data_IF_302460991907
#
_entry.id   IF_302460991907
#
_cell.length_a   1.000
_cell.length_b   1.000
_cell.length_c   1.000
_cell.angle_alpha   90.00
_cell.angle_beta   90.00
_cell.angle_gamma   90.00
#
_symmetry.space_group_name_H-M   'P 1'
#
loop_
_entity.id
_entity.type
_entity.pdbx_description
1 polymer ?
#
# COMPACT_ATOMS: atom_id res chain seq x y z
N UNK A 1 -12.30 21.27 29.24
CA UNK A 1 -11.98 20.11 28.83
C UNK A 1 -12.58 19.01 27.76
N UNK A 2 -14.20 18.85 27.83
CA UNK A 2 -15.17 18.29 27.07
C UNK A 2 -14.89 18.58 25.18
N UNK A 3 -14.77 19.80 24.87
CA UNK A 3 -14.58 20.05 23.46
C UNK A 3 -13.36 19.79 22.92
N UNK A 4 -12.41 19.15 23.92
CA UNK A 4 -11.36 18.71 23.33
C UNK A 4 -11.33 17.20 23.17
N UNK A 5 -12.14 16.19 24.24
CA UNK A 5 -12.27 14.95 23.84
C UNK A 5 -13.57 14.51 22.76
N UNK A 6 -14.79 15.31 22.57
CA UNK A 6 -14.93 16.28 21.11
C UNK A 6 -14.91 15.80 20.08
N UNK A 7 -13.38 16.88 19.67
CA UNK A 7 -12.66 16.98 19.34
C UNK A 7 -11.95 15.60 18.66
N UNK A 8 -11.43 15.30 19.37
CA UNK A 8 -10.07 14.13 19.66
C UNK A 8 -11.54 12.61 19.13
N UNK A 9 -12.83 12.55 19.73
CA UNK A 9 -13.60 11.58 19.53
C UNK A 9 -14.16 11.66 17.98
N UNK A 10 -14.09 13.04 17.71
CA UNK A 10 -14.82 13.01 16.29
C UNK A 10 -13.59 12.30 14.98
N UNK A 11 -12.09 13.02 15.70
CA UNK A 11 -10.89 12.15 14.72
C UNK A 11 -10.39 10.96 14.99
N UNK A 12 -11.14 10.13 16.23
CA UNK A 12 -10.77 8.91 15.86
C UNK A 12 -11.85 8.41 15.68
N UNK A 13 -13.09 8.57 15.41
CA UNK A 13 -14.29 8.14 14.46
C UNK A 13 -14.14 8.24 12.79
N UNK A 14 -13.64 9.16 12.72
CA UNK A 14 -12.98 9.78 11.29
C UNK A 14 -11.62 9.79 10.99
N UNK A 15 -10.78 8.85 11.79
CA UNK A 15 -9.11 8.96 11.49
C UNK A 15 -9.34 8.12 10.03
N UNK A 16 -9.85 7.49 9.44
CA UNK A 16 -9.30 6.71 8.68
C UNK A 16 -9.65 8.10 7.29
N UNK A 17 -10.91 8.79 7.06
CA UNK A 17 -11.33 9.67 6.22
C UNK A 17 -10.16 11.36 6.35
N UNK A 18 -9.85 11.25 7.53
CA UNK A 18 -8.60 12.21 7.47
C UNK A 18 -7.70 12.04 7.57
N UNK A 19 -7.01 11.05 7.43
CA UNK A 19 -5.67 10.25 6.82
C UNK A 19 -5.85 10.34 5.18
N UNK A 20 -6.78 10.06 4.59
CA UNK A 20 -6.95 10.20 2.94
C UNK A 20 -6.95 11.55 2.84
N UNK A 21 -7.45 12.51 3.31
CA UNK A 21 -7.61 13.41 3.27
C UNK A 21 -6.30 14.69 3.42
N UNK A 22 -5.55 14.17 4.80
CA UNK A 22 -4.11 14.47 4.36
C UNK A 22 -2.95 13.78 3.29
N UNK A 23 -3.33 12.62 3.19
CA UNK A 23 -2.30 12.18 2.16
C UNK A 23 -2.85 12.75 0.79
N UNK A 24 -3.93 13.31 0.18
CA UNK A 24 -4.21 14.05 -0.59
C UNK A 24 -3.61 15.63 -0.31
N UNK A 25 -3.39 15.93 0.39
CA UNK A 25 -3.50 17.38 0.50
C UNK A 25 -1.46 17.23 0.45
N UNK A 26 -0.79 16.32 1.09
CA UNK A 26 0.75 16.37 0.96
C UNK A 26 0.68 15.73 -0.20
N UNK A 27 0.38 15.26 -1.35
CA UNK A 27 0.24 14.19 -2.38
C UNK A 27 0.08 15.87 -3.65
N UNK A 28 -0.36 16.65 -3.43
CA UNK A 28 -1.30 17.81 -4.15
C UNK A 28 -0.13 18.99 -3.91
N UNK A 29 0.15 19.05 -2.49
CA UNK A 29 1.32 19.74 -2.21
C UNK A 29 2.79 19.31 -2.50
N UNK A 30 3.02 17.83 -2.42
CA UNK A 30 4.55 17.61 -3.00
C UNK A 30 4.74 17.94 -4.67
N UNK A 31 3.28 17.56 -5.24
CA UNK A 31 3.23 17.77 -6.88
C UNK A 31 3.80 19.68 -6.65
N UNK A 32 3.16 20.09 -6.60
CA UNK A 32 3.37 21.77 -6.76
C UNK A 32 4.84 21.86 -6.06
N UNK A 33 5.65 21.54 -5.09
CA UNK A 33 6.88 21.66 -5.31
C UNK A 33 8.11 21.28 -5.95
N UNK A 34 7.53 19.73 -6.40
CA UNK A 34 8.19 18.96 -7.30
C UNK A 34 8.17 19.88 -8.72
N UNK A 35 6.91 20.51 -9.12
CA UNK A 35 6.59 21.25 -10.64
C UNK A 35 7.24 22.74 -10.39
N UNK A 36 7.16 23.32 -9.39
CA UNK A 36 7.58 24.65 -9.55
C UNK A 36 9.15 24.99 -8.92
N UNK A 37 9.31 23.73 -8.23
CA UNK A 37 10.93 24.10 -7.43
C UNK A 37 11.94 23.53 -8.27
N UNK A 38 11.58 22.03 -9.07
CA UNK A 38 12.42 21.09 -9.96
C UNK A 38 12.28 20.96 -10.87
N UNK A 39 11.25 21.08 -11.49
CA UNK A 39 10.85 20.68 -12.60
C UNK A 39 10.95 21.92 -14.14
N UNK A 40 12.28 21.77 -14.74
CA UNK A 40 12.40 22.37 -15.73
C UNK A 40 12.47 21.58 -17.05
N UNK A 41 11.52 22.03 -17.81
CA UNK A 41 11.72 21.16 -19.11
C UNK A 41 12.84 21.49 -20.12
N UNK A 42 13.85 19.95 -20.65
CA UNK A 42 15.45 20.46 -20.90
C UNK A 42 15.38 21.27 -22.92
N UNK A 43 13.78 21.03 -23.00
CA UNK A 43 13.71 21.64 -24.99
C UNK A 43 15.14 20.66 -25.80
N UNK A 44 15.29 19.76 -25.85
CA UNK A 44 15.49 18.84 -26.44
C UNK A 44 15.01 17.90 -26.66
N UNK A 45 15.03 17.68 -28.23
CA UNK A 45 13.69 16.50 -28.94
C UNK A 45 14.08 15.07 -28.17
N UNK A 46 15.19 14.76 -28.27
CA UNK A 46 15.67 13.43 -27.48
C UNK A 46 15.67 13.40 -25.86
N UNK A 47 15.83 14.30 -25.24
CA UNK A 47 15.49 14.10 -23.80
C UNK A 47 13.76 15.09 -23.33
N UNK A 48 13.54 15.75 -23.64
CA UNK A 48 12.00 15.63 -23.64
C UNK A 48 11.00 14.54 -23.32
N UNK A 49 11.28 13.63 -23.81
CA UNK A 49 10.28 12.29 -23.43
C UNK A 49 10.81 11.45 -22.46
N UNK A 50 11.98 11.17 -22.12
CA UNK A 50 12.84 10.40 -20.69
C UNK A 50 12.56 11.18 -19.63
N UNK A 51 13.38 12.58 -19.88
CA UNK A 51 12.78 13.53 -18.84
C UNK A 51 11.11 13.72 -18.13
N UNK A 52 10.37 14.02 -18.83
CA UNK A 52 9.26 13.90 -18.46
C UNK A 52 8.18 13.05 -17.70
N UNK A 53 8.70 11.63 -18.23
CA UNK A 53 8.37 10.17 -17.79
C UNK A 53 9.12 9.79 -16.97
N UNK A 54 10.29 9.97 -16.14
CA UNK A 54 10.84 10.02 -14.94
C UNK A 54 10.48 10.41 -13.87
N UNK A 55 10.08 12.19 -14.21
CA UNK A 55 8.80 12.67 -13.03
C UNK A 55 7.76 12.36 -12.79
N UNK A 56 7.39 11.60 -13.83
CA UNK A 56 5.63 11.45 -13.84
C UNK A 56 6.05 9.89 -12.91
N UNK A 57 6.83 8.73 -13.33
CA UNK A 57 6.55 7.54 -12.84
C UNK A 57 7.62 7.21 -11.77
N UNK A 58 8.77 7.87 -11.51
CA UNK A 58 9.35 7.32 -10.79
C UNK A 58 9.20 7.65 -9.24
N UNK A 59 8.42 8.81 -8.95
CA UNK A 59 7.26 8.90 -7.76
C UNK A 59 6.73 8.16 -7.27
N UNK A 60 6.05 8.17 -8.45
CA UNK A 60 4.94 6.36 -8.57
C UNK A 60 5.27 5.11 -7.97
N UNK A 61 7.00 5.10 -8.77
CA UNK A 61 7.19 3.47 -8.21
C UNK A 61 7.59 3.48 -7.19
N UNK A 62 8.09 4.76 -6.68
CA UNK A 62 8.58 4.88 -4.96
C UNK A 62 7.29 4.71 -4.00
N UNK A 63 6.55 5.24 -4.29
CA UNK A 63 5.36 5.29 -3.52
C UNK A 63 4.94 3.80 -3.57
N UNK A 64 4.98 2.74 -4.88
CA UNK A 64 4.39 1.88 -4.53
C UNK A 64 5.45 0.54 -4.43
N UNK A 65 6.61 0.63 -3.91
CA UNK A 65 7.69 0.43 -3.72
C UNK A 65 7.28 0.48 -1.88
N UNK A 66 7.09 1.37 -1.04
CA UNK A 66 7.00 2.13 0.11
C UNK A 66 5.55 1.89 0.09
N UNK A 67 4.61 1.23 -0.63
CA UNK A 67 3.43 0.81 -0.24
C UNK A 67 3.50 -0.66 0.23
N UNK A 68 4.11 -1.49 -0.80
CA UNK A 68 4.60 -2.82 0.16
C UNK A 68 5.28 -3.01 1.29
N UNK A 69 6.15 -2.32 1.67
CA UNK A 69 7.54 -2.55 2.29
C UNK A 69 6.39 -1.72 3.82
N UNK A 70 5.13 -0.52 4.27
CA UNK A 70 4.80 -0.09 5.09
C UNK A 70 3.48 -1.32 5.27
N UNK A 71 3.11 -2.37 4.36
CA UNK A 71 2.16 -3.24 4.75
C UNK A 71 2.56 -4.94 4.88
N UNK A 72 2.29 -4.52 6.61
CA UNK A 72 2.73 -5.72 7.05
C UNK A 72 2.37 -7.24 7.00
N UNK A 73 1.49 -7.26 5.80
CA UNK A 73 0.87 -8.32 5.10
C UNK A 73 1.67 -9.37 4.20
N UNK A 74 2.46 -8.15 3.42
CA UNK A 74 3.91 -8.24 2.64
C UNK A 74 4.90 -9.04 3.87
N UNK A 75 5.01 -8.85 4.95
CA UNK A 75 6.41 -9.30 5.67
C UNK A 75 5.57 -10.48 6.15
N UNK A 76 4.32 -10.78 6.55
CA UNK A 76 4.02 -12.52 7.01
C UNK A 76 3.82 -13.03 5.90
N UNK A 77 3.84 -12.86 4.51
CA UNK A 77 4.21 -13.24 3.41
C UNK A 77 5.67 -13.91 2.60
N UNK A 78 6.23 -12.79 3.12
CA UNK A 78 7.95 -13.22 2.87
C UNK A 78 8.96 -13.48 4.33
N UNK A 79 8.35 -13.45 5.52
CA UNK A 79 9.24 -13.90 6.52
C UNK A 79 9.29 -15.46 6.65
N UNK A 80 10.38 -16.23 6.64
CA UNK A 80 10.90 -16.93 7.15
C UNK A 80 10.68 -18.04 5.57
N UNK A 81 10.64 -17.17 4.81
CA UNK A 81 10.41 -18.23 3.31
C UNK A 81 11.41 -18.30 2.57
N UNK A 82 12.27 -18.19 2.90
CA UNK A 82 14.01 -17.95 2.29
C UNK A 82 14.67 -18.92 3.72
N UNK A 83 13.98 -19.76 4.89
CA UNK A 83 15.22 -20.33 5.44
C UNK A 83 15.14 -21.92 4.60
N UNK A 84 16.20 -22.36 5.26
CA UNK A 84 16.50 -23.60 4.96
C UNK A 84 15.68 -24.83 5.28
N UNK A 85 14.93 -25.52 4.90
CA UNK A 85 14.32 -26.34 5.17
C UNK A 85 12.96 -25.90 5.25
N UNK A 86 12.42 -24.80 4.78
CA UNK A 86 10.97 -24.33 4.60
C UNK A 86 10.32 -25.52 3.73
N UNK A 87 9.77 -26.26 4.27
CA UNK A 87 8.88 -27.61 3.35
C UNK A 87 8.30 -26.34 2.27
N UNK A 88 8.45 -27.63 0.75
CA UNK A 88 8.14 -27.09 -1.07
C UNK A 88 6.36 -26.61 -0.49
N UNK A 89 6.01 -26.20 0.25
CA UNK A 89 4.63 -25.55 0.19
C UNK A 89 4.15 -24.07 1.17
N UNK A 90 4.98 -23.72 1.81
CA UNK A 90 4.94 -22.53 2.62
C UNK A 90 5.06 -21.35 2.25
N UNK A 91 5.30 -21.05 1.04
CA UNK A 91 4.93 -19.76 0.67
C UNK A 91 4.77 -19.49 -0.79
N UNK A 92 3.34 -20.07 0.04
CA UNK A 92 2.24 -19.60 -1.23
C UNK A 92 2.35 -19.95 -2.92
N UNK A 93 2.68 -20.88 -3.03
CA UNK A 93 2.47 -21.94 -4.34
C UNK A 93 1.44 -22.15 -4.82
N UNK A 94 0.81 -21.89 -6.05
CA UNK A 94 -0.43 -21.86 -6.40
C UNK A 94 -1.44 -20.41 -6.24
N UNK A 95 -3.06 -20.39 -7.10
CA UNK A 95 -3.72 -19.93 -6.81
C UNK A 95 -3.78 -18.64 -5.76
N UNK A 96 -4.11 -19.41 -4.44
CA UNK A 96 -3.92 -18.71 -3.40
C UNK A 96 -2.74 -17.49 -2.93
N UNK A 97 -1.63 -17.83 -3.49
CA UNK A 97 -0.57 -16.99 -3.14
C UNK A 97 -0.72 -15.74 -4.35
N UNK A 98 -0.88 -16.01 -5.38
CA UNK A 98 -1.67 -15.57 -6.53
C UNK A 98 -2.44 -13.94 -6.11
N UNK A 99 -3.60 -15.02 -5.53
CA UNK A 99 -4.85 -13.91 -5.42
C UNK A 99 -4.32 -12.88 -4.03
N UNK A 100 -3.59 -13.26 -3.08
CA UNK A 100 -2.92 -12.38 -1.95
C UNK A 100 -2.14 -11.57 -2.38
N UNK A 101 -0.77 -12.01 -3.28
CA UNK A 101 -0.06 -11.02 -4.32
C UNK A 101 -1.06 -10.05 -4.56
N UNK A 102 -1.86 -10.41 -5.60
CA UNK A 102 -3.07 -9.25 -6.92
C UNK A 102 -3.78 -8.22 -5.44
N UNK A 103 -3.94 -8.76 -4.38
CA UNK A 103 -4.64 -7.83 -3.09
C UNK A 103 -3.89 -6.75 -2.56
N UNK A 104 -2.55 -7.42 -2.16
CA UNK A 104 -1.42 -6.73 -2.16
C UNK A 104 -1.11 -5.46 -2.92
N UNK A 105 -1.12 -5.61 -4.42
CA UNK A 105 -0.83 -5.03 -5.29
C UNK A 105 -1.72 -3.81 -5.27
N UNK A 106 -3.25 -4.11 -5.42
CA UNK A 106 -3.92 -3.49 -5.54
C UNK A 106 -4.00 -2.33 -4.47
N UNK A 107 -3.66 -3.03 -3.53
CA UNK A 107 -3.60 -1.62 -2.05
C UNK A 107 -2.51 -0.99 -2.18
N UNK A 108 -1.49 -1.36 -2.45
CA UNK A 108 -0.42 -0.53 -3.08
C UNK A 108 -0.24 0.41 -3.74
N UNK A 109 -1.25 -0.15 -5.13
CA UNK A 109 -1.55 0.95 -5.75
C UNK A 109 -1.86 1.68 -6.34
N UNK A 110 -2.73 2.31 -4.97
CA UNK A 110 -3.60 3.27 -4.88
C UNK A 110 -2.59 4.40 -4.94
N UNK A 111 -1.57 4.52 -3.90
CA UNK A 111 -1.11 6.13 -3.67
C UNK A 111 0.11 6.65 -4.91
N UNK A 112 0.71 5.44 -5.92
CA UNK A 112 0.90 5.78 -7.08
C UNK A 112 -0.22 6.55 -8.52
N UNK A 113 -1.20 5.58 -8.56
CA UNK A 113 -2.45 5.96 -9.00
C UNK A 113 -2.66 7.64 -8.42
N UNK A 114 -3.00 7.61 -7.46
CA UNK A 114 -3.09 9.33 -7.02
C UNK A 114 -2.18 9.86 -7.14
N UNK A 115 -0.71 9.69 -7.47
CA UNK A 115 0.16 10.86 -7.76
C UNK A 115 -0.05 10.99 -9.22
N UNK A 116 0.16 10.35 -10.34
CA UNK A 116 0.21 10.10 -11.38
C UNK A 116 -1.44 11.05 -12.22
N UNK A 117 -2.47 10.64 -11.29
CA UNK A 117 -3.62 11.09 -11.62
C UNK A 117 -3.17 12.95 -11.35
N UNK A 118 -2.93 13.77 -10.19
CA UNK A 118 -2.48 14.88 -9.74
C UNK A 118 -1.47 15.04 -10.08
N UNK A 119 -0.30 14.82 -11.00
CA UNK A 119 0.48 15.06 -11.95
C UNK A 119 -0.08 15.25 -13.15
N UNK A 120 -0.83 14.93 -13.50
CA UNK A 120 -1.56 14.80 -14.97
C UNK A 120 -2.13 16.03 -15.18
N UNK A 121 -2.99 16.19 -13.84
CA UNK A 121 -3.66 17.11 -13.80
C UNK A 121 -3.27 18.94 -13.74
N UNK A 122 -1.51 18.31 -12.96
CA UNK A 122 -0.69 19.66 -13.27
C UNK A 122 -0.52 19.90 -14.32
N UNK A 123 -0.24 18.38 -15.81
CA UNK A 123 0.13 18.74 -17.22
C UNK A 123 1.57 18.94 -17.34
N UNK A 124 2.24 19.84 -16.47
CA UNK A 124 3.89 20.14 -16.94
C UNK A 124 4.58 18.69 -17.50
N UNK A 125 4.42 17.86 -16.75
CA UNK A 125 5.61 16.43 -17.02
C UNK A 125 5.13 15.87 -18.26
N UNK A 126 3.38 15.94 -18.47
CA UNK A 126 2.92 14.90 -19.78
C UNK A 126 3.71 16.24 -21.44
N UNK A 127 3.24 17.95 -20.39
CA UNK A 127 3.39 18.67 -22.17
C UNK A 127 4.72 18.27 -22.06
N UNK A 128 5.98 18.04 -21.49
CA UNK A 128 7.36 18.19 -21.41
C UNK A 128 7.32 17.15 -22.17
N UNK A 129 6.73 15.40 -22.15
CA UNK A 129 6.92 13.98 -22.36
C UNK A 129 6.87 13.99 -23.28
N UNK A 130 5.25 14.75 -23.98
CA UNK A 130 4.26 14.54 -25.28
C UNK A 130 5.09 15.09 -26.50
N UNK A 131 5.70 16.49 -25.89
CA UNK A 131 6.90 17.45 -27.16
C UNK A 131 8.03 16.67 -27.40
N UNK A 132 8.92 15.85 -26.70
CA UNK A 132 9.27 14.66 -27.26
C UNK A 132 9.58 13.84 -27.89
N UNK A 133 8.06 13.22 -28.09
CA UNK A 133 7.14 11.95 -28.95
C UNK A 133 7.07 12.51 -30.16
N UNK A 134 8.04 11.80 -31.26
CA UNK A 134 8.19 11.98 -32.45
C UNK A 134 6.43 10.97 -32.95
N UNK A 135 5.98 10.03 -32.51
CA UNK A 135 4.64 9.88 -33.29
C UNK A 135 3.07 10.61 -32.57
N UNK A 136 3.37 11.55 -31.52
CA UNK A 136 2.54 12.05 -30.79
C UNK A 136 2.50 13.30 -31.99
N UNK A 137 4.09 13.77 -31.89
CA UNK A 137 4.24 15.07 -32.60
C UNK A 137 3.75 15.23 -34.29
N UNK A 138 4.30 13.59 -35.01
CA UNK A 138 3.16 13.53 -35.96
C UNK A 138 2.13 13.71 -36.14
N UNK A 139 0.83 13.20 -34.87
CA UNK A 139 0.05 13.43 -35.05
C UNK A 139 -0.55 14.64 -34.97
N UNK A 140 -0.19 15.29 -33.84
CA UNK A 140 -0.24 16.86 -33.60
C UNK A 140 -0.06 17.71 -34.65
N UNK A 141 1.10 17.63 -35.63
CA UNK A 141 1.43 18.04 -36.36
C UNK A 141 0.59 17.56 -37.71
N UNK A 142 -0.50 16.88 -37.58
CA UNK A 142 -0.50 16.69 -39.03
C UNK A 142 -1.73 17.52 -39.71
N UNK A 143 -1.14 18.15 -41.09
CA UNK A 143 -2.13 19.44 -41.74
C UNK A 143 -1.26 20.86 -40.97
N UNK A 144 -0.37 21.26 -40.65
CA UNK A 144 0.42 22.18 -40.39
C UNK A 144 1.89 22.16 -41.11
N UNK A 145 2.14 23.89 -40.33
CA UNK A 145 3.45 23.79 -41.47
C UNK A 145 4.77 22.44 -40.99
N UNK A 146 5.25 21.98 -42.05
CA UNK A 146 6.33 21.22 -42.18
C UNK A 146 7.40 21.62 -40.98
N UNK A 147 7.64 22.43 -40.20
CA UNK A 147 8.73 22.93 -39.37
C UNK A 147 8.19 22.36 -38.23
N UNK A 148 6.85 22.30 -37.72
CA UNK A 148 5.67 22.03 -36.18
C UNK A 148 6.82 20.62 -35.55
N UNK A 149 6.96 19.48 -36.36
CA UNK A 149 7.79 18.28 -35.31
C UNK A 149 9.27 19.15 -34.78
N UNK A 150 9.51 19.62 -35.75
CA UNK A 150 11.31 20.34 -35.33
C UNK A 150 10.99 21.32 -34.29
N UNK A 151 10.23 22.60 -34.22
CA UNK A 151 9.78 23.40 -32.82
C UNK A 151 8.79 22.65 -31.79
N UNK A 152 8.28 21.70 -32.41
CA UNK A 152 7.24 20.99 -30.76
C UNK A 152 8.49 20.84 -29.41
N UNK A 153 9.32 20.38 -29.34
CA UNK A 153 10.72 20.03 -28.44
C UNK A 153 10.79 21.36 -27.54
N UNK A 154 10.62 22.23 -28.25
CA UNK A 154 11.54 23.82 -27.77
C UNK A 154 10.20 24.63 -27.50
N UNK A 155 9.02 24.04 -27.63
CA UNK A 155 7.58 24.93 -27.25
C UNK A 155 7.94 25.16 -25.66
N UNK A 156 7.81 24.23 -25.16
CA UNK A 156 7.64 24.31 -23.81
C UNK A 156 8.74 25.60 -22.63
N UNK A 157 9.69 25.82 -23.48
CA UNK A 157 11.02 27.24 -22.42
C UNK A 157 10.37 28.09 -23.88
N UNK A 158 9.97 28.31 -24.46
CA UNK A 158 9.97 29.64 -25.21
C UNK A 158 8.55 29.59 -25.96
N UNK A 159 7.44 29.79 -25.11
CA UNK A 159 6.39 30.61 -25.26
C UNK A 159 5.43 31.09 -26.43
N UNK A 160 6.85 31.85 -26.64
CA UNK A 160 6.40 33.40 -26.68
C UNK A 160 6.80 33.78 -28.69
N UNK A 161 7.29 32.38 -29.24
CA UNK A 161 7.72 32.96 -30.90
C UNK A 161 6.89 32.08 -31.71
N UNK A 162 5.97 31.73 -31.32
CA UNK A 162 4.70 31.06 -32.45
C UNK A 162 3.68 30.96 -31.79
N UNK A 163 2.29 31.98 -32.14
CA UNK A 163 1.16 31.29 -31.98
C UNK A 163 0.52 29.98 -31.90
N UNK A 164 0.77 29.34 -32.63
CA UNK A 164 0.37 27.98 -33.34
C UNK A 164 0.93 26.99 -32.01
N UNK A 165 2.17 27.26 -31.84
CA UNK A 165 3.38 26.26 -30.71
C UNK A 165 2.48 26.48 -29.79
N UNK A 166 2.17 27.58 -28.85
CA UNK A 166 1.24 27.94 -27.44
C UNK A 166 0.19 27.42 -27.83
N UNK A 167 -0.80 27.04 -28.56
CA UNK A 167 -2.00 26.36 -28.84
C UNK A 167 -1.58 24.75 -29.01
N UNK A 168 -0.58 24.67 -29.55
CA UNK A 168 -0.18 23.42 -29.47
C UNK A 168 -0.06 22.99 -28.16
N UNK A 169 0.22 23.50 -26.92
CA UNK A 169 1.03 23.58 -25.78
C UNK A 169 -0.82 23.33 -24.46
N UNK A 170 -1.53 24.26 -25.17
CA UNK A 170 -3.10 24.56 -24.44
C UNK A 170 -3.84 22.71 -24.79
N UNK A 171 -3.66 22.17 -25.98
CA UNK A 171 -4.28 21.18 -26.51
C UNK A 171 -3.50 19.79 -25.66
N UNK A 172 -2.26 19.68 -25.52
CA UNK A 172 -1.69 18.73 -24.78
C UNK A 172 -1.70 18.76 -22.54
N UNK A 173 -2.17 20.21 -22.33
CA UNK A 173 -2.40 20.43 -21.40
C UNK A 173 -4.01 19.70 -21.28
N UNK A 174 -4.88 20.01 -22.74
CA UNK A 174 -5.92 19.48 -21.96
C UNK A 174 -6.34 17.97 -22.32
N UNK A 175 -5.43 18.00 -22.60
CA UNK A 175 -4.98 16.46 -23.23
C UNK A 175 -4.61 15.19 -21.92
N UNK A 176 -3.82 15.70 -21.15
CA UNK A 176 -2.96 15.49 -19.81
C UNK A 176 -4.00 15.51 -18.23
N UNK A 177 -4.87 16.63 -18.72
CA UNK A 177 -5.71 17.02 -17.66
C UNK A 177 -7.36 16.05 -18.07
N UNK A 178 -7.64 15.37 -19.25
CA UNK A 178 -8.58 14.99 -19.58
C UNK A 178 -8.22 13.14 -18.94
N UNK A 179 -7.14 13.34 -19.45
CA UNK A 179 -6.25 11.74 -18.91
C UNK A 179 -6.16 11.92 -17.67
N UNK A 180 -5.94 12.42 -16.71
CA UNK A 180 -5.92 12.61 -15.24
C UNK A 180 -7.55 12.20 -15.30
N UNK A 181 -8.32 13.23 -15.25
CA UNK A 181 -9.91 13.03 -14.58
C UNK A 181 -10.32 11.75 -15.17
N UNK A 182 -9.87 11.02 -16.51
CA UNK A 182 -10.63 9.80 -16.81
C UNK A 182 -10.02 8.38 -16.00
N UNK A 183 -8.86 8.50 -15.82
CA UNK A 183 -7.85 7.85 -14.13
C UNK A 183 -8.68 7.72 -13.29
N UNK A 184 -8.94 8.71 -12.77
CA UNK A 184 -9.33 9.40 -10.99
C UNK A 184 -10.90 8.17 -11.21
N UNK A 185 -11.78 8.81 -12.36
CA UNK A 185 -12.78 7.75 -12.67
C UNK A 185 -12.86 6.30 -12.57
N UNK A 186 -11.70 5.75 -13.57
CA UNK A 186 -11.48 4.68 -13.62
C UNK A 186 -10.81 3.86 -12.24
N UNK A 187 -10.33 4.49 -11.41
CA UNK A 187 -10.03 4.17 -10.40
C UNK A 187 -11.19 4.17 -8.82
N UNK A 188 -11.90 5.27 -9.30
CA UNK A 188 -12.77 4.94 -8.33
C UNK A 188 -13.65 4.26 -8.56
N UNK A 189 -14.29 3.71 -9.80
CA UNK A 189 -15.48 2.62 -10.58
C UNK A 189 -14.36 1.06 -9.81
N UNK A 190 -13.43 1.01 -10.15
CA UNK A 190 -12.62 -0.40 -9.80
C UNK A 190 -12.78 -0.09 -8.38
N UNK A 191 -12.41 0.47 -7.32
CA UNK A 191 -11.86 0.45 -5.81
C UNK A 191 -13.89 0.37 -5.56
N UNK A 192 -14.98 0.48 -6.39
CA UNK A 192 -16.08 0.83 -5.76
C UNK A 192 -16.54 -1.01 -6.10
N UNK A 193 -16.59 -1.38 -7.44
CA UNK A 193 -16.54 -2.27 -7.98
C UNK A 193 -15.82 -3.96 -7.27
N UNK A 194 -14.22 -3.42 -7.06
CA UNK A 194 -13.94 -4.76 -6.06
C UNK A 194 -13.84 -4.75 -4.57
N UNK A 195 -14.49 -3.41 -4.14
CA UNK A 195 -14.96 -3.78 -2.91
C UNK A 195 -16.37 -3.95 -2.91
N UNK A 196 -17.48 -3.57 -3.45
CA UNK A 196 -19.07 -4.45 -3.36
C UNK A 196 -18.66 -5.74 -3.68
N UNK A 197 -18.11 -6.29 -4.54
CA UNK A 197 -17.88 -7.40 -5.19
C UNK A 197 -17.33 -8.16 -3.43
N UNK A 198 -15.90 -7.89 -3.38
CA UNK A 198 -15.13 -8.27 -1.53
C UNK A 198 -16.13 -8.71 -0.62
N UNK A 199 -17.44 -7.50 -0.60
CA UNK A 199 -18.21 -7.41 0.33
C UNK A 199 -19.52 -8.35 0.18
N UNK A 200 -20.41 -8.72 -1.10
CA UNK A 200 -21.26 -9.37 -1.39
C UNK A 200 -20.81 -11.15 -1.53
N UNK A 201 -19.49 -11.11 -1.79
CA UNK A 201 -18.93 -12.68 -1.68
C UNK A 201 -18.52 -12.94 -0.25
N UNK A 202 -18.55 -12.35 0.86
CA UNK A 202 -18.38 -12.53 2.23
C UNK A 202 -19.07 -13.16 2.87
N UNK A 203 -18.41 -14.84 3.07
CA UNK A 203 -19.55 -15.69 3.87
C UNK A 203 -20.04 -15.32 5.26
N UNK A 204 -19.42 -14.13 5.93
CA UNK A 204 -19.32 -13.69 7.03
C UNK A 204 -20.47 -12.28 7.09
N UNK A 205 -21.44 -12.46 7.70
CA UNK A 205 -22.46 -10.95 8.09
C UNK A 205 -22.06 -9.81 8.49
N UNK A 206 -22.07 -8.43 8.54
CA UNK A 206 -21.71 -7.51 8.69
C UNK A 206 -21.86 -7.36 9.92
N UNK A 207 -21.92 -7.55 11.07
CA UNK A 207 -22.43 -7.30 12.36
C UNK A 207 -20.78 -8.02 12.71
N UNK A 208 -20.99 -9.82 12.44
CA UNK A 208 -20.19 -10.61 12.88
C UNK A 208 -18.43 -9.59 12.19
N UNK A 209 -18.47 -9.23 11.17
CA UNK A 209 -17.46 -8.31 10.34
C UNK A 209 -16.68 -7.63 11.10
N UNK A 210 -17.51 -6.24 11.85
CA UNK A 210 -17.54 -5.37 13.16
C UNK A 210 -16.71 -6.02 14.29
N UNK A 211 -17.49 -6.65 14.86
CA UNK A 211 -17.23 -7.38 15.92
C UNK A 211 -16.17 -8.48 15.65
N UNK A 212 -15.66 -8.64 14.74
CA UNK A 212 -14.24 -9.89 14.39
C UNK A 212 -12.92 -8.25 14.25
N UNK A 213 -13.57 -7.12 13.78
CA UNK A 213 -12.74 -6.01 13.54
C UNK A 213 -12.28 -5.81 15.31
N UNK A 214 -13.33 -5.67 16.33
CA UNK A 214 -13.25 -5.18 17.33
C UNK A 214 -12.23 -6.34 18.03
N UNK A 215 -12.50 -7.57 17.89
CA UNK A 215 -11.56 -8.46 18.54
C UNK A 215 -10.18 -8.74 18.42
N UNK A 216 -9.57 -8.54 16.81
CA UNK A 216 -8.61 -8.25 16.83
C UNK A 216 -7.48 -7.27 17.50
N UNK A 217 -8.80 -6.17 17.08
CA UNK A 217 -7.85 -4.70 17.65
C UNK A 217 -7.46 -5.03 19.50
N UNK A 218 -8.42 -5.55 19.69
CA UNK A 218 -8.28 -5.94 21.43
C UNK A 218 -7.00 -7.25 21.72
N UNK A 219 -7.28 -7.81 20.78
CA UNK A 219 -6.24 -9.14 21.16
C UNK A 219 -4.50 -8.65 20.99
N UNK A 220 -4.52 -7.65 19.83
CA UNK A 220 -3.10 -7.30 19.95
C UNK A 220 -3.09 -6.40 20.86
N UNK A 221 -3.86 -5.93 21.22
CA UNK A 221 -3.38 -4.90 22.11
C UNK A 221 -3.03 -5.82 23.38
N UNK A 222 -4.17 -6.56 23.96
CA UNK A 222 -3.51 -7.36 24.86
C UNK A 222 -1.95 -8.09 24.52
N UNK A 223 -1.78 -8.45 23.24
CA UNK A 223 -0.84 -9.13 23.35
C UNK A 223 0.36 -9.13 23.27
N UNK A 224 0.59 -6.90 22.62
CA UNK A 224 1.36 -6.24 22.93
C UNK A 224 1.66 -5.98 24.66
N UNK A 225 1.11 -5.93 25.24
CA UNK A 225 0.82 -5.72 26.90
C UNK A 225 1.62 -6.83 27.89
N UNK A 226 0.88 -7.99 27.10
CA UNK A 226 1.59 -9.18 27.78
C UNK A 226 2.85 -9.61 27.55
N UNK A 227 2.91 -9.43 26.22
CA UNK A 227 4.47 -9.96 25.66
C UNK A 227 5.64 -8.98 26.60
N UNK A 228 5.82 -7.66 26.87
CA UNK A 228 6.16 -6.51 26.99
C UNK A 228 6.39 -7.17 28.52
N UNK A 229 5.70 -7.28 29.07
CA UNK A 229 5.73 -7.48 30.81
C UNK A 229 6.77 -8.84 30.92
N UNK A 230 5.94 -10.13 29.83
CA UNK A 230 7.22 -11.18 30.00
C UNK A 230 8.34 -10.80 29.45
N UNK A 231 8.89 -10.27 28.64
CA UNK A 231 9.98 -9.81 28.14
C UNK A 231 10.97 -8.87 29.03
N UNK A 232 10.08 -8.13 29.86
CA UNK A 232 10.82 -7.10 30.81
C UNK A 232 10.99 -8.12 32.14
N UNK A 233 10.29 -9.06 32.68
CA UNK A 233 10.58 -10.19 33.91
C UNK A 233 11.64 -10.70 33.33
N UNK A 234 11.96 -11.33 32.11
CA UNK A 234 12.64 -12.16 31.66
C UNK A 234 13.77 -11.67 31.75
N UNK A 235 13.62 -10.10 30.88
CA UNK A 235 15.54 -9.51 30.96
C UNK A 235 15.68 -9.65 32.12
N UNK A 236 15.18 -8.93 33.54
CA UNK A 236 15.22 -9.20 34.80
C UNK A 236 15.82 -9.68 35.59
N UNK A 237 15.59 -11.56 35.03
CA UNK A 237 16.01 -12.39 35.87
C UNK A 237 17.21 -12.94 35.23
N UNK A 238 17.56 -12.45 33.85
CA UNK A 238 18.19 -13.17 33.29
C UNK A 238 19.86 -11.81 33.48
N UNK A 239 19.31 -10.96 33.90
CA UNK A 239 20.64 -9.35 34.01
C UNK A 239 20.92 -9.69 35.68
N UNK A 240 19.72 -10.29 36.19
CA UNK A 240 20.00 -10.64 38.03
C UNK A 240 21.17 -11.71 38.20
N UNK A 241 20.70 -12.76 37.57
CA UNK A 241 21.68 -13.92 37.46
C UNK A 241 22.65 -13.47 36.73
N UNK A 242 22.94 -12.92 35.95
CA UNK A 242 24.34 -12.50 35.30
C UNK A 242 25.51 -11.93 36.61
N UNK A 243 24.60 -10.78 37.65
CA UNK A 243 25.66 -9.67 37.90
C UNK A 243 26.07 -10.95 39.25
N UNK A 244 24.90 -11.61 39.83
CA UNK A 244 24.73 -12.27 41.20
C UNK A 244 25.77 -13.77 40.83
N UNK A 245 25.85 -14.30 39.15
CA UNK A 245 26.98 -14.94 39.38
C UNK A 245 25.96 -16.65 39.36
N UNK A 246 24.95 -16.49 39.05
CA UNK A 246 23.94 -17.77 39.36
C UNK A 246 23.13 -18.30 38.35
N UNK A 247 23.09 -19.44 38.39
CA UNK A 247 22.06 -19.91 36.93
C UNK A 247 20.39 -19.84 36.97
N UNK A 248 20.27 -19.60 35.95
CA UNK A 248 18.58 -18.78 35.54
C UNK A 248 17.54 -19.72 35.82
N UNK A 249 16.60 -19.59 36.48
CA UNK A 249 15.35 -20.35 36.85
C UNK A 249 15.03 -20.35 35.49
N UNK A 250 14.35 -21.90 35.06
CA UNK A 250 13.80 -22.19 33.90
C UNK A 250 12.51 -21.53 33.68
N UNK A 251 12.65 -20.50 32.44
CA UNK A 251 11.64 -19.44 32.49
C UNK A 251 10.77 -20.19 31.28
N UNK A 252 9.41 -20.44 30.99
CA UNK A 252 9.12 -20.89 29.87
C UNK A 252 8.55 -19.71 28.62
N UNK A 253 9.49 -19.62 27.78
CA UNK A 253 8.84 -18.93 26.71
C UNK A 253 8.29 -19.83 25.36
N UNK A 254 7.38 -19.87 24.96
CA UNK A 254 6.78 -20.07 23.30
C UNK A 254 7.95 -20.92 22.79
N UNK A 255 7.92 -22.25 21.90
CA UNK A 255 8.56 -22.47 21.09
C UNK A 255 9.37 -21.75 19.94
N UNK A 256 10.06 -21.78 19.16
CA UNK A 256 9.83 -21.29 17.81
C UNK A 256 8.91 -21.63 16.38
N UNK A 257 8.28 -23.07 16.73
CA UNK A 257 7.58 -23.54 16.25
C UNK A 257 6.35 -23.08 16.32
N UNK A 258 5.87 -22.63 17.49
CA UNK A 258 4.61 -22.26 18.03
C UNK A 258 4.72 -20.38 17.61
N UNK A 259 5.83 -19.26 17.69
CA UNK A 259 5.52 -18.31 16.78
C UNK A 259 5.39 -18.45 15.85
N UNK A 260 6.11 -19.26 14.70
CA UNK A 260 5.65 -19.10 13.44
C UNK A 260 4.31 -19.75 13.04
N UNK A 261 3.58 -20.51 14.30
CA UNK A 261 2.57 -20.98 13.69
C UNK A 261 1.44 -20.00 13.83
N UNK A 262 1.60 -19.03 14.42
CA UNK A 262 0.25 -18.15 15.21
C UNK A 262 1.16 -17.12 14.01
N UNK A 263 2.09 -16.97 13.40
CA UNK A 263 2.48 -16.00 12.53
C UNK A 263 1.90 -16.35 11.34
N UNK A 264 1.32 -17.64 10.81
CA UNK A 264 0.69 -17.85 9.40
C UNK A 264 -0.28 -16.74 8.86
N UNK A 265 -0.37 -16.77 7.47
CA UNK A 265 -1.70 -16.28 6.81
C UNK A 265 -2.86 -16.46 7.68
N UNK A 266 -3.74 -15.83 7.98
CA UNK A 266 -5.12 -16.70 8.57
C UNK A 266 -5.81 -17.38 7.29
N UNK A 267 -6.46 -18.14 7.54
CA UNK A 267 -7.89 -18.84 6.70
C UNK A 267 -8.88 -19.07 7.12
N UNK A 268 -10.07 -18.73 6.42
CA UNK A 268 -11.12 -19.20 7.22
C UNK A 268 -11.88 -20.39 6.75
N UNK A 269 -12.33 -21.08 7.99
CA UNK A 269 -13.30 -22.40 7.95
C UNK A 269 -14.62 -22.08 8.33
N UNK A 270 -15.55 -22.48 7.51
CA UNK A 270 -16.57 -22.41 7.86
C UNK A 270 -17.41 -23.18 8.81
N UNK A 271 -16.57 -24.42 9.05
CA UNK A 271 -17.09 -25.57 10.46
C UNK A 271 -16.35 -24.83 11.89
N UNK A 272 -15.41 -23.90 11.63
CA UNK A 272 -14.62 -23.79 12.96
C UNK A 272 -14.60 -22.45 12.63
N UNK A 273 -15.56 -21.59 13.77
CA UNK A 273 -15.41 -20.07 13.66
C UNK A 273 -14.40 -19.67 14.40
N UNK A 274 -13.19 -19.09 14.27
CA UNK A 274 -11.76 -18.52 14.46
C UNK A 274 -11.78 -17.56 14.11
N UNK A 275 -11.31 -16.40 15.26
CA UNK A 275 -11.56 -14.74 14.77
C UNK A 275 -9.78 -14.62 14.40
N UNK A 276 -8.65 -15.75 14.77
CA UNK A 276 -7.04 -14.98 14.92
C UNK A 276 -6.43 -16.46 14.18
N UNK A 277 -5.04 -16.27 13.99
CA UNK A 277 -4.40 -18.07 13.95
C UNK A 277 -4.32 -18.30 15.63
N UNK A 278 -3.75 -16.96 16.37
CA UNK A 278 -3.79 -17.94 17.72
C UNK A 278 -4.78 -17.55 18.65
N UNK A 279 -6.44 -17.56 18.08
CA UNK A 279 -7.55 -18.28 18.30
C UNK A 279 -7.59 -19.63 17.73
N UNK A 280 -7.57 -19.66 17.05
CA UNK A 280 -7.09 -21.37 15.89
C UNK A 280 -6.00 -22.19 16.94
N UNK A 281 -4.76 -21.47 17.21
CA UNK A 281 -3.99 -22.40 17.89
C UNK A 281 -4.14 -22.78 18.98
N UNK A 282 -4.98 -22.00 19.78
CA UNK A 282 -5.48 -22.25 21.62
C UNK A 282 -6.07 -23.04 21.34
N UNK A 283 -7.29 -23.27 20.29
CA UNK A 283 -8.39 -24.17 21.00
C UNK A 283 -8.20 -25.44 19.98
N UNK A 284 -7.16 -25.50 19.39
CA UNK A 284 -6.87 -27.16 19.25
C UNK A 284 -6.65 -28.21 20.12
N UNK A 285 -7.35 -29.06 19.45
CA UNK A 285 -7.94 -30.66 20.35
C UNK A 285 -6.44 -31.56 20.12
N UNK A 286 -5.85 -31.22 19.26
CA UNK A 286 -4.55 -31.79 19.28
C UNK A 286 -2.74 -31.05 19.02
N UNK A 287 -2.19 -30.86 19.78
CA UNK A 287 -0.53 -30.09 19.69
C UNK A 287 0.18 -30.80 18.94
N UNK A 288 -0.18 -31.92 18.50
CA UNK A 288 1.44 -32.61 17.69
C UNK A 288 1.17 -32.16 15.58
N UNK A 289 0.61 -31.75 15.42
CA UNK A 289 0.94 -31.34 13.81
C UNK A 289 0.97 -29.94 13.69
N UNK A 290 1.45 -29.12 12.73
CA UNK A 290 1.68 -27.55 12.28
C UNK A 290 0.21 -26.97 11.95
N UNK A 291 -0.34 -25.98 11.74
CA UNK A 291 -1.67 -26.09 10.91
C UNK A 291 -1.65 -26.22 10.02
N UNK A 292 -1.75 -27.65 9.82
CA UNK A 292 -2.12 -27.76 8.11
C UNK A 292 -3.60 -27.58 7.84
N UNK A 293 -3.59 -26.63 6.71
CA UNK A 293 -4.46 -26.68 6.16
C UNK A 293 -6.09 -27.50 5.64
N UNK A 294 -6.94 -27.53 6.59
CA UNK A 294 -7.98 -28.42 6.89
C UNK A 294 -8.51 -28.23 5.50
N UNK A 295 -9.54 -29.25 5.44
CA UNK A 295 -10.25 -29.59 3.94
C UNK A 295 -11.35 -28.04 4.40
N UNK A 296 -11.40 -27.58 3.23
CA UNK A 296 -11.80 -26.24 3.68
C UNK A 296 -11.51 -24.91 3.86
N UNK A 297 -10.69 -25.03 4.43
CA UNK A 297 -9.85 -23.77 4.69
C UNK A 297 -9.55 -22.84 3.43
N UNK A 298 -10.28 -21.65 2.92
CA UNK A 298 -9.86 -20.81 2.06
C UNK A 298 -9.40 -19.03 2.54
N UNK A 299 -8.63 -18.45 1.61
CA UNK A 299 -8.16 -17.38 1.96
C UNK A 299 -9.69 -16.20 1.02
N UNK A 300 -10.03 -15.33 2.05
CA UNK A 300 -11.22 -14.48 1.75
C UNK A 300 -10.61 -13.29 1.57
N UNK A 301 -10.72 -12.50 0.49
CA UNK A 301 -10.32 -11.37 0.28
C UNK A 301 -10.67 -9.92 1.07
N UNK A 302 -11.50 -10.21 1.81
CA UNK A 302 -12.51 -9.08 2.76
C UNK A 302 -11.89 -9.68 4.02
N UNK A 303 -11.81 -10.86 4.38
CA UNK A 303 -10.63 -11.23 5.75
C UNK A 303 -9.45 -10.52 5.57
N UNK A 304 -8.65 -10.60 4.81
CA UNK A 304 -6.77 -9.56 4.89
C UNK A 304 -6.95 -9.07 5.82
N UNK A 305 -7.92 -8.42 6.58
CA UNK A 305 -7.55 -7.34 7.74
C UNK A 305 -6.92 -8.06 8.76
N UNK A 306 -7.31 -9.11 8.72
CA UNK A 306 -6.74 -10.27 9.70
C UNK A 306 -5.55 -10.39 10.08
N UNK A 307 -4.45 -9.62 8.62
CA UNK A 307 -3.49 -9.85 8.34
C UNK A 307 -2.95 -8.71 9.03
N UNK A 308 -3.38 -7.74 8.98
CA UNK A 308 -2.78 -6.87 9.02
C UNK A 308 -2.86 -6.13 10.74
N UNK A 309 -1.78 -5.51 10.89
CA UNK A 309 -1.50 -5.37 12.38
C UNK A 309 -2.32 -3.91 12.59
N UNK A 310 -3.13 -3.47 13.03
CA UNK A 310 -3.99 -1.70 13.52
C UNK A 310 -2.64 -1.43 13.62
N UNK A 311 -3.21 -0.14 12.48
CA UNK A 311 -1.87 0.89 11.89
C UNK A 311 -2.07 1.99 13.28
N UNK A 312 -1.18 1.47 14.48
CA UNK A 312 -0.39 2.31 15.43
C UNK A 312 1.12 2.00 14.89
N UNK A 313 1.90 2.04 13.70
CA UNK A 313 3.12 2.38 13.39
C UNK A 313 3.49 4.17 14.21
N UNK A 314 3.24 3.51 15.47
CA UNK A 314 3.91 4.69 16.38
C UNK A 314 5.52 4.44 15.58
N UNK A 315 6.34 5.08 14.93
CA UNK A 315 7.58 5.27 14.23
C UNK A 315 8.27 4.73 15.29
N UNK A 316 8.93 3.36 15.28
CA UNK A 316 10.11 2.80 14.93
C UNK A 316 10.89 3.30 13.92
N UNK A 317 11.56 4.26 14.01
CA UNK A 317 12.81 4.96 13.00
C UNK A 317 13.23 6.11 14.03
#
# INVERSE_FOLDING_TARGET
>A
MDKFRTVLDLHLKHHSTLGYGLVTLLTAGGERVFSTAVFQCPCSAAWNLPYGLVFLLVPALALFLLGYVLNARTWRLLTGCCARGARSGGCGAGRRGVLVFAQLSATAAVAPLTWVSVALLGGAFYECAASGSAPLARRLCQGRDPTCEARLPQAPCSPAQASDAQDLLKELKAQSQVLGWILIAVVIIFLLIFTSVSRCLSPVSFLQLKFWKIYLEQEQQILKSQATEHAIELAKENIKCFFECTHPKQYNTPSVKDWQQISSLYTFNPKDQYYSMLHKYVNRKEKSHSIRSNEGDVVIPILGFVDTPGINTAAEL
#
